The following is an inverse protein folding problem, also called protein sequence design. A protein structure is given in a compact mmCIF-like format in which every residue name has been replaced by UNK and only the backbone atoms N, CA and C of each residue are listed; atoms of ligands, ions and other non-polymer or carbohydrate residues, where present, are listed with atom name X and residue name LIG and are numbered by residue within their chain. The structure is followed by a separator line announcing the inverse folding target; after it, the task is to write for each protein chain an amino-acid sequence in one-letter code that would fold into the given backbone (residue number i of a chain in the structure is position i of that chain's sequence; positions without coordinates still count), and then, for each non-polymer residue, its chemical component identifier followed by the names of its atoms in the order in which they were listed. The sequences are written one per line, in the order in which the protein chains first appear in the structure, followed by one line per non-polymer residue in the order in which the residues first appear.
data_IF_707486820695
#
_entry.id   IF_707486820695
#
_cell.length_a   1.000
_cell.length_b   1.000
_cell.length_c   1.000
_cell.angle_alpha   90.00
_cell.angle_beta   90.00
_cell.angle_gamma   90.00
#
_symmetry.space_group_name_H-M   'P 1'
#
loop_
_entity.id
_entity.type
_entity.pdbx_description
1 polymer ?
#
# COMPACT_ATOMS: atom_id res chain seq x y z
N UNK A 1 -11.85 12.17 -8.21
CA UNK A 1 -10.36 13.28 -7.91
C UNK A 1 -9.95 14.20 -8.96
N UNK A 2 -9.21 15.09 -8.56
CA UNK A 2 -8.48 16.22 -9.10
C UNK A 2 -7.56 15.53 -9.87
N UNK A 3 -6.63 15.36 -10.86
CA UNK A 3 -5.38 14.59 -11.37
C UNK A 3 -4.45 15.61 -11.47
N UNK A 4 -3.67 15.62 -10.64
CA UNK A 4 -2.66 16.27 -10.90
C UNK A 4 -0.69 15.73 -11.79
N UNK A 5 -1.31 14.20 -11.96
CA UNK A 5 -0.11 13.76 -13.12
C UNK A 5 -0.34 14.01 -14.39
N UNK A 6 0.01 14.09 -15.48
CA UNK A 6 -0.24 13.87 -17.00
C UNK A 6 1.25 13.29 -17.52
N UNK A 7 0.99 12.49 -18.63
CA UNK A 7 2.45 12.05 -19.73
C UNK A 7 2.30 13.16 -20.42
N UNK A 8 3.65 13.75 -20.72
CA UNK A 8 4.12 14.56 -22.17
C UNK A 8 4.27 13.50 -23.18
N UNK A 9 4.41 14.14 -24.22
CA UNK A 9 4.47 13.56 -25.68
C UNK A 9 5.70 12.77 -25.26
N UNK A 10 6.52 13.22 -25.06
CA UNK A 10 7.99 12.46 -24.55
C UNK A 10 7.89 11.37 -23.58
N UNK A 11 7.04 10.87 -22.89
CA UNK A 11 6.49 9.87 -22.26
C UNK A 11 6.99 10.06 -20.46
N UNK A 12 7.32 11.67 -20.29
CA UNK A 12 8.15 11.72 -19.42
C UNK A 12 6.58 12.20 -18.74
N UNK A 13 6.50 11.44 -17.40
CA UNK A 13 5.60 11.93 -16.27
C UNK A 13 5.41 13.23 -15.64
N UNK A 14 4.70 14.56 -15.69
CA UNK A 14 5.07 15.64 -14.97
C UNK A 14 3.79 16.39 -13.78
N UNK A 15 4.06 16.81 -13.12
CA UNK A 15 2.60 17.56 -12.59
C UNK A 15 2.05 18.67 -13.15
N UNK A 16 0.96 19.04 -13.04
CA UNK A 16 0.23 19.92 -13.42
C UNK A 16 1.14 21.28 -12.22
N UNK A 17 1.01 22.85 -12.55
CA UNK A 17 1.58 23.53 -12.18
C UNK A 17 0.83 23.78 -10.93
N UNK A 18 -0.25 23.73 -11.11
CA UNK A 18 -1.15 24.49 -10.04
C UNK A 18 -1.08 23.10 -8.51
N UNK A 19 -1.06 22.10 -8.69
CA UNK A 19 -1.03 21.04 -7.97
C UNK A 19 0.79 21.52 -7.46
N UNK A 20 1.56 21.03 -8.11
CA UNK A 20 2.76 21.56 -7.45
C UNK A 20 2.78 22.94 -6.55
N UNK A 21 1.97 24.19 -6.88
CA UNK A 21 3.01 25.04 -6.06
C UNK A 21 1.82 24.96 -5.23
N UNK A 22 0.70 24.33 -4.92
CA UNK A 22 0.20 24.83 -3.39
C UNK A 22 0.70 23.02 -2.60
N UNK A 23 1.73 22.44 -2.92
CA UNK A 23 2.17 21.24 -2.54
C UNK A 23 0.95 20.06 -2.24
N UNK A 24 -0.58 20.24 -2.88
CA UNK A 24 -1.03 19.40 -2.94
C UNK A 24 -1.00 17.85 -3.46
N UNK A 25 -0.29 17.89 -4.54
CA UNK A 25 0.06 16.50 -5.13
C UNK A 25 1.37 16.15 -4.25
N UNK A 26 2.05 16.88 -3.71
CA UNK A 26 3.04 15.93 -2.91
C UNK A 26 2.81 15.74 -1.65
N UNK A 27 1.77 16.53 -0.88
CA UNK A 27 1.11 15.72 0.09
C UNK A 27 0.30 14.16 -0.08
N UNK A 28 -0.35 14.52 -1.39
CA UNK A 28 -1.11 12.81 -1.78
C UNK A 28 0.16 11.50 -2.04
N UNK A 29 1.05 12.48 -2.61
CA UNK A 29 1.85 11.50 -2.95
C UNK A 29 2.84 10.29 -1.82
N UNK A 30 2.77 11.71 -0.89
CA UNK A 30 3.37 11.53 0.66
C UNK A 30 2.25 10.29 1.04
N UNK A 31 1.00 10.56 1.17
CA UNK A 31 0.18 9.65 1.78
C UNK A 31 0.10 8.41 1.12
N UNK A 32 0.19 8.59 0.03
CA UNK A 32 0.72 7.21 -0.90
C UNK A 32 1.72 6.32 -0.46
N UNK A 33 2.75 7.17 -0.12
CA UNK A 33 4.16 6.94 0.15
C UNK A 33 4.16 5.53 1.47
N UNK A 34 3.49 6.61 2.30
CA UNK A 34 3.32 6.06 3.89
C UNK A 34 2.40 4.90 3.64
N UNK A 35 1.25 5.01 3.25
CA UNK A 35 0.46 3.56 3.06
C UNK A 35 1.08 2.04 2.16
N UNK A 36 2.07 2.81 1.13
CA UNK A 36 2.52 1.99 0.59
C UNK A 36 3.78 0.91 1.16
N UNK A 37 4.58 1.75 2.69
CA UNK A 37 5.37 1.40 3.23
C UNK A 37 5.02 0.56 4.49
N UNK A 38 3.38 0.87 5.05
CA UNK A 38 3.08 0.55 5.41
C UNK A 38 2.38 -1.33 5.13
N UNK A 39 1.49 -1.41 4.26
CA UNK A 39 1.71 -2.83 3.33
C UNK A 39 2.48 -3.30 3.13
N UNK A 40 3.76 -2.58 3.05
CA UNK A 40 5.14 -3.49 2.82
C UNK A 40 5.56 -3.96 4.49
N UNK A 41 5.44 -3.37 5.22
CA UNK A 41 5.70 -3.60 6.58
C UNK A 41 4.76 -4.74 7.32
N UNK A 42 3.46 -4.81 7.05
CA UNK A 42 2.85 -5.40 7.45
C UNK A 42 2.39 -6.83 6.70
N UNK A 43 2.87 -6.81 5.45
CA UNK A 43 3.32 -8.09 4.78
C UNK A 43 4.30 -8.54 5.41
N UNK A 44 5.40 -8.41 5.61
CA UNK A 44 6.75 -9.17 6.44
C UNK A 44 6.21 -9.48 8.13
N UNK A 45 5.61 -8.52 8.38
CA UNK A 45 5.40 -9.00 10.18
C UNK A 45 4.31 -9.89 10.64
N UNK A 46 3.32 -9.83 9.31
CA UNK A 46 2.02 -10.60 9.49
C UNK A 46 2.06 -12.13 9.99
N UNK A 47 2.67 -12.38 8.91
CA UNK A 47 3.31 -13.94 9.06
C UNK A 47 3.92 -14.40 10.45
N UNK A 48 5.12 -13.65 10.71
CA UNK A 48 5.32 -13.38 12.15
C UNK A 48 4.12 -13.76 13.21
N UNK A 49 3.66 -12.90 13.48
CA UNK A 49 2.43 -13.26 14.46
C UNK A 49 1.63 -14.01 13.94
N UNK A 50 1.35 -14.73 13.02
CA UNK A 50 0.73 -15.60 13.00
C UNK A 50 1.47 -17.04 13.50
N UNK A 51 2.42 -16.98 12.90
CA UNK A 51 3.72 -18.11 13.50
C UNK A 51 3.71 -18.28 15.03
N UNK A 52 3.36 -17.15 16.14
CA UNK A 52 3.29 -16.46 17.80
C UNK A 52 1.86 -17.14 18.03
N UNK A 53 0.86 -17.02 17.39
CA UNK A 53 -0.78 -17.70 17.97
C UNK A 53 -0.63 -18.68 17.53
N UNK A 54 -0.02 -19.56 16.42
CA UNK A 54 0.12 -21.16 16.31
C UNK A 54 1.04 -21.56 17.08
N UNK A 55 1.77 -21.12 17.79
CA UNK A 55 2.62 -21.93 18.54
C UNK A 55 1.90 -21.87 19.88
N UNK A 56 0.54 -20.59 20.60
CA UNK A 56 -0.21 -20.43 21.73
C UNK A 56 -1.30 -21.31 21.17
N UNK A 57 -1.54 -21.92 20.12
CA UNK A 57 -2.62 -22.73 20.17
C UNK A 57 -3.89 -22.08 19.44
N UNK A 58 -3.72 -20.53 19.42
CA UNK A 58 -4.64 -19.36 19.10
C UNK A 58 -5.24 -19.40 18.35
N UNK A 59 -5.40 -20.19 17.66
CA UNK A 59 -5.93 -20.11 15.76
C UNK A 59 -7.35 -20.41 15.49
N UNK A 60 -8.26 -19.94 16.89
CA UNK A 60 -9.25 -20.29 16.38
C UNK A 60 -10.03 -18.53 17.15
N UNK A 61 -9.12 -17.71 17.21
CA UNK A 61 -9.61 -16.23 18.40
C UNK A 61 -9.61 -15.33 16.95
N UNK A 62 -10.40 -14.47 17.86
CA UNK A 62 -10.25 -13.43 16.23
C UNK A 62 -9.43 -12.78 16.12
N UNK A 63 -8.54 -12.26 16.90
CA UNK A 63 -7.03 -12.07 16.36
C UNK A 63 -6.85 -12.70 15.20
N UNK A 64 -6.52 -14.25 15.59
CA UNK A 64 -5.98 -15.13 14.30
C UNK A 64 -6.27 -14.68 12.90
N UNK A 65 -7.79 -14.49 12.78
CA UNK A 65 -9.13 -14.78 11.54
C UNK A 65 -8.58 -12.86 11.19
N UNK A 66 -8.33 -11.96 11.81
CA UNK A 66 -8.14 -10.49 11.59
C UNK A 66 -6.83 -10.67 10.80
N UNK A 67 -5.98 -11.49 11.17
CA UNK A 67 -4.21 -11.47 10.86
C UNK A 67 -4.35 -12.05 9.25
N UNK A 68 -4.90 -13.21 9.34
CA UNK A 68 -5.47 -13.86 8.06
C UNK A 68 -5.45 -12.98 6.98
N UNK A 69 -7.02 -12.61 7.29
CA UNK A 69 -7.85 -11.70 6.43
C UNK A 69 -7.00 -10.09 6.03
N UNK A 70 -6.35 -10.10 6.86
CA UNK A 70 -5.20 -8.85 6.12
C UNK A 70 -4.33 -9.33 5.80
N UNK A 71 -3.61 -10.56 5.70
CA UNK A 71 -2.34 -10.89 5.04
C UNK A 71 -3.46 -10.75 3.72
N UNK A 72 -4.68 -11.95 3.48
CA UNK A 72 -4.86 -11.79 2.48
C UNK A 72 -5.33 -10.46 1.55
N UNK A 73 -5.81 -9.65 2.14
CA UNK A 73 -6.44 -8.18 1.76
C UNK A 73 -4.80 -7.66 1.18
N UNK A 74 -3.93 -7.80 2.05
CA UNK A 74 -2.75 -6.84 1.60
C UNK A 74 -1.76 -7.34 0.20
N UNK A 75 -2.16 -8.89 0.06
CA UNK A 75 -1.45 -9.65 -0.95
C UNK A 75 -2.64 -8.96 -1.97
N UNK A 76 -3.55 -8.89 -2.30
CA UNK A 76 -4.47 -8.74 -3.16
C UNK A 76 -4.35 -7.35 -3.57
N UNK A 77 -4.04 -6.51 -2.60
CA UNK A 77 -3.78 -5.15 -2.92
C UNK A 77 -2.72 -4.92 -3.67
N UNK A 78 -1.29 -5.30 -3.32
CA UNK A 78 -0.20 -5.59 -4.01
C UNK A 78 -0.50 -5.98 -5.47
N UNK A 79 -1.32 -7.11 -5.44
CA UNK A 79 -1.11 -7.68 -6.68
C UNK A 79 -1.88 -6.35 -7.03
N UNK A 80 -2.79 -5.47 -7.36
CA UNK A 80 -3.75 -4.65 -7.96
C UNK A 80 -2.31 -3.30 -8.17
N UNK A 81 -1.83 -2.66 -7.31
CA UNK A 81 -0.52 -2.02 -7.54
C UNK A 81 0.57 -2.39 -8.43
N UNK A 82 0.93 -3.49 -8.61
CA UNK A 82 1.71 -4.41 -9.57
C UNK A 82 1.15 -4.16 -11.28
N UNK A 83 -0.67 -4.06 -11.39
CA UNK A 83 -1.22 -4.37 -12.42
C UNK A 83 -1.19 -2.81 -13.02
N UNK A 84 -0.46 -1.74 -12.35
CA UNK A 84 -0.37 -0.47 -12.41
C UNK A 84 0.83 -0.27 -12.61
N UNK A 85 2.12 -1.06 -12.95
CA UNK A 85 2.56 -0.45 -12.84
C UNK A 85 3.88 -0.45 -11.21
N UNK A 86 3.03 0.16 -9.87
CA UNK A 86 3.46 -0.04 -9.08
C UNK A 86 4.32 -1.21 -8.33
N UNK A 87 5.43 -0.77 -8.49
CA UNK A 87 6.53 -2.39 -8.17
C UNK A 87 7.17 -1.66 -6.88
N UNK A 88 7.79 -2.75 -6.04
CA UNK A 88 9.19 -2.21 -5.51
C UNK A 88 9.77 -2.88 -6.34
#
# INVERSE_FOLDING_TARGET
MKRFTRLREDGQAVLDAQGLESGEAAARLKAFEDFYEHLLTRRQEIPAELEALRREAKVKTVRFRELMTEQMMNGMIMDMLGMFGVRE
#
